data_IF_251133046993
#
_entry.id   IF_251133046993
#
_cell.length_a   1.000
_cell.length_b   1.000
_cell.length_c   1.000
_cell.angle_alpha   90.00
_cell.angle_beta   90.00
_cell.angle_gamma   90.00
#
_symmetry.space_group_name_H-M   'P 1'
#
loop_
_entity.id
_entity.type
_entity.pdbx_description
1 polymer ?
#
# COMPACT_ATOMS: atom_id res chain seq x y z
N UNK A 1 -9.82 14.47 -3.78
CA UNK A 1 -10.22 13.34 -3.38
C UNK A 1 -11.02 13.12 -3.17
N UNK A 2 -11.69 11.88 -3.13
CA UNK A 2 -13.16 11.51 -2.80
C UNK A 2 -13.27 11.61 -1.26
N UNK A 3 -14.95 11.79 -1.12
CA UNK A 3 -15.22 12.44 0.28
C UNK A 3 -15.01 10.92 0.91
N UNK A 4 -15.23 9.67 0.46
CA UNK A 4 -15.05 8.61 1.41
C UNK A 4 -13.89 8.08 1.29
N UNK A 5 -12.69 8.56 0.59
CA UNK A 5 -11.15 7.79 0.60
C UNK A 5 -11.18 8.88 1.96
N UNK A 6 -11.44 10.32 1.99
CA UNK A 6 -11.41 10.96 3.19
C UNK A 6 -11.42 10.70 4.82
N UNK A 7 -13.10 10.13 4.32
CA UNK A 7 -13.64 9.55 6.07
C UNK A 7 -12.71 8.31 6.14
N UNK A 8 -12.76 7.36 5.60
CA UNK A 8 -11.80 6.14 5.88
C UNK A 8 -10.73 6.46 6.43
N UNK A 9 -9.90 7.74 5.43
CA UNK A 9 -8.56 8.06 6.45
C UNK A 9 -8.61 8.55 7.95
N UNK A 10 -9.60 9.36 8.17
CA UNK A 10 -10.04 9.76 9.48
C UNK A 10 -10.09 8.51 10.67
N UNK A 11 -10.45 7.31 10.17
CA UNK A 11 -10.79 6.48 11.23
C UNK A 11 -9.88 5.47 10.77
N UNK A 12 -8.66 5.57 10.18
CA UNK A 12 -7.62 4.79 10.08
C UNK A 12 -6.39 5.29 11.01
N UNK A 13 -6.58 7.13 10.94
CA UNK A 13 -5.60 7.84 11.87
C UNK A 13 -6.42 7.94 13.53
N UNK A 14 -7.73 7.61 14.09
CA UNK A 14 -8.55 7.64 14.89
C UNK A 14 -7.84 6.22 15.49
N UNK A 15 -8.09 5.00 14.47
CA UNK A 15 -7.47 3.69 15.20
C UNK A 15 -5.89 3.59 15.16
N UNK A 16 -5.27 4.81 14.51
CA UNK A 16 -3.79 4.16 14.78
C UNK A 16 -2.92 5.29 15.97
N UNK A 17 -4.17 6.21 16.32
CA UNK A 17 -3.89 7.05 17.55
C UNK A 17 -4.00 6.45 18.31
N UNK A 18 -5.46 5.41 18.83
CA UNK A 18 -5.43 4.87 20.43
C UNK A 18 -4.73 3.56 20.07
N UNK A 19 -4.16 2.68 19.38
CA UNK A 19 -3.43 1.65 18.97
C UNK A 19 -1.48 2.04 19.25
N UNK A 20 -1.56 3.26 19.40
CA UNK A 20 -0.11 4.31 19.51
C UNK A 20 0.75 3.69 18.06
N UNK A 21 -0.04 3.45 16.69
CA UNK A 21 0.85 2.66 15.69
C UNK A 21 1.36 3.55 14.82
N UNK A 22 2.12 3.45 14.27
CA UNK A 22 2.97 4.69 13.50
C UNK A 22 3.27 4.17 12.26
N UNK A 23 2.70 4.80 11.07
CA UNK A 23 2.31 3.69 9.67
C UNK A 23 3.46 4.41 8.93
N UNK A 24 3.93 3.77 7.94
CA UNK A 24 4.25 3.71 6.84
C UNK A 24 3.30 3.29 5.41
N UNK A 25 3.90 3.54 4.52
CA UNK A 25 3.65 2.94 2.74
C UNK A 25 4.55 2.79 2.09
N UNK A 26 4.47 1.80 1.12
CA UNK A 26 5.38 1.66 0.31
C UNK A 26 3.89 1.22 -1.34
N UNK A 27 4.00 2.26 -2.15
CA UNK A 27 2.89 2.74 -2.96
C UNK A 27 3.52 2.68 -4.55
N UNK A 28 2.72 1.52 -5.08
CA UNK A 28 3.23 1.89 -6.38
C UNK A 28 2.26 2.07 -7.67
N UNK A 29 1.11 1.69 -7.85
CA UNK A 29 0.13 2.34 -9.00
C UNK A 29 -0.28 3.27 -8.10
N UNK A 30 -0.72 3.46 -7.13
CA UNK A 30 -1.73 4.58 -6.00
C UNK A 30 -0.72 5.66 -6.00
N UNK A 31 0.68 5.69 -6.12
CA UNK A 31 1.71 6.75 -6.31
C UNK A 31 1.02 7.61 -5.17
N UNK A 32 1.50 7.53 -4.37
CA UNK A 32 1.30 8.23 -2.99
C UNK A 32 -0.16 8.80 -2.86
N UNK A 33 -1.15 8.32 -2.96
CA UNK A 33 -2.69 8.50 -2.98
C UNK A 33 -3.42 7.81 -1.56
N UNK A 34 -2.51 7.13 -1.49
CA UNK A 34 -2.79 6.56 0.31
C UNK A 34 -2.02 7.30 1.02
N UNK A 35 -0.58 7.85 1.28
CA UNK A 35 -0.14 8.21 1.73
C UNK A 35 -0.63 9.88 2.02
N UNK A 36 -1.05 10.55 0.98
CA UNK A 36 -1.71 11.95 0.66
C UNK A 36 -3.30 11.72 1.47
N UNK A 37 -3.96 10.68 1.60
CA UNK A 37 -5.25 10.53 2.42
C UNK A 37 -4.66 10.81 3.74
N UNK A 38 -4.12 9.73 4.14
CA UNK A 38 -3.45 9.85 5.49
C UNK A 38 -2.68 11.46 5.56
N UNK A 39 -2.38 11.63 4.98
CA UNK A 39 -1.71 13.28 5.25
C UNK A 39 -2.42 14.43 5.15
N UNK A 40 -4.08 14.33 4.61
CA UNK A 40 -4.81 15.13 4.63
C UNK A 40 -5.78 15.40 6.03
N UNK A 41 -5.70 14.64 6.65
CA UNK A 41 -5.58 14.81 8.29
C UNK A 41 -4.95 15.52 9.48
N UNK A 42 -5.56 16.50 9.93
CA UNK A 42 -4.72 17.38 11.15
C UNK A 42 -4.41 16.52 11.75
N UNK A 43 -2.83 16.62 12.06
CA UNK A 43 -2.25 15.68 13.26
C UNK A 43 -1.75 14.59 12.92
N UNK A 44 -1.88 14.25 11.64
CA UNK A 44 -1.43 12.96 10.87
C UNK A 44 0.60 12.44 11.17
N UNK A 45 1.00 13.46 11.86
CA UNK A 45 2.79 13.53 11.86
C UNK A 45 2.80 11.99 13.07
N UNK A 46 1.33 12.37 13.73
CA UNK A 46 1.26 11.59 15.21
C UNK A 46 1.37 10.20 14.49
N UNK A 47 1.15 9.54 13.88
CA UNK A 47 0.40 8.08 13.17
C UNK A 47 1.19 7.66 11.79
N UNK A 48 1.57 8.38 11.40
CA UNK A 48 2.24 8.72 9.99
C UNK A 48 3.37 9.07 9.96
N UNK A 49 4.80 8.45 9.74
CA UNK A 49 6.04 8.96 9.65
C UNK A 49 6.31 8.76 7.68
N UNK A 50 6.55 7.92 6.93
CA UNK A 50 6.50 8.43 5.51
C UNK A 50 6.11 7.74 4.80
N UNK A 51 5.95 7.98 3.45
CA UNK A 51 5.31 6.90 2.12
C UNK A 51 6.33 7.03 1.02
N UNK A 52 6.71 5.54 0.59
CA UNK A 52 7.70 5.26 -0.08
C UNK A 52 7.28 5.19 -1.53
N UNK A 53 6.90 5.89 -2.96
CA UNK A 53 6.42 5.90 -3.92
C UNK A 53 7.59 4.93 -4.89
N UNK A 54 7.34 3.69 -5.00
CA UNK A 54 8.73 3.08 -5.92
C UNK A 54 8.02 2.61 -7.59
N UNK A 55 8.02 3.03 -7.92
CA UNK A 55 7.17 3.14 -9.44
C UNK A 55 7.49 2.32 -10.37
N UNK A 56 9.24 1.87 -10.61
CA UNK A 56 10.02 1.35 -11.04
C UNK A 56 10.12 0.02 -10.61
N UNK A 57 10.37 -0.69 -10.91
CA UNK A 57 11.28 -1.81 -10.24
C UNK A 57 12.75 -1.77 -9.78
N UNK A 58 13.32 -0.66 -10.67
CA UNK A 58 14.64 -0.57 -9.81
C UNK A 58 14.61 0.36 -8.79
N UNK A 59 13.14 1.36 -8.62
CA UNK A 59 13.16 1.83 -7.26
C UNK A 59 12.84 1.03 -6.17
N UNK A 60 11.99 0.17 -6.03
CA UNK A 60 11.54 -1.23 -5.49
C UNK A 60 12.41 -1.91 -4.80
N UNK A 61 13.66 -2.17 -5.64
CA UNK A 61 14.89 -2.68 -4.95
C UNK A 61 15.89 -1.62 -4.47
N UNK A 62 16.29 -0.49 -4.54
CA UNK A 62 16.95 -0.10 -4.07
C UNK A 62 16.52 1.34 -2.94
N UNK A 63 15.25 1.52 -3.21
CA UNK A 63 14.42 1.77 -1.76
C UNK A 63 14.26 1.03 -0.78
N UNK A 64 13.07 0.29 -1.17
CA UNK A 64 12.63 -0.81 -0.58
C UNK A 64 13.20 -2.40 -0.40
N UNK A 65 14.47 -2.61 -0.89
CA UNK A 65 15.16 -3.72 -1.01
C UNK A 65 14.28 -4.87 -1.49
N UNK A 66 13.49 -4.72 -2.26
CA UNK A 66 12.67 -5.38 -3.20
C UNK A 66 13.78 -6.90 -4.35
N UNK A 67 13.89 -7.51 -3.84
CA UNK A 67 15.15 -8.63 -4.29
C UNK A 67 14.49 -8.67 -5.85
N UNK A 68 15.92 -8.64 -6.61
CA UNK A 68 15.36 -8.73 -8.40
C UNK A 68 15.21 -9.90 -8.70
N UNK A 69 15.51 -11.32 -7.93
CA UNK A 69 15.28 -12.59 -8.20
C UNK A 69 13.51 -12.69 -7.86
N UNK A 70 12.81 -12.08 -6.92
CA UNK A 70 11.45 -12.04 -6.87
C UNK A 70 10.65 -11.48 -7.70
N UNK A 71 11.11 -10.14 -8.45
CA UNK A 71 10.79 -9.32 -9.46
C UNK A 71 10.60 -10.16 -10.54
N UNK A 72 11.81 -10.99 -11.02
CA UNK A 72 12.06 -11.83 -11.96
C UNK A 72 10.77 -13.19 -12.19
N UNK A 73 10.96 -13.86 -11.06
CA UNK A 73 9.91 -15.11 -10.91
C UNK A 73 8.32 -14.87 -11.07
N UNK A 74 8.02 -13.37 -9.93
CA UNK A 74 6.79 -13.70 -9.74
C UNK A 74 6.20 -12.07 -10.62
N UNK A 75 6.93 -11.67 -11.06
CA UNK A 75 6.60 -10.07 -11.58
C UNK A 75 6.54 -8.81 -10.37
N UNK A 76 6.57 -7.72 -10.81
CA UNK A 76 6.00 -6.39 -9.85
C UNK A 76 4.64 -6.33 -9.41
N UNK A 77 3.87 -7.22 -9.97
CA UNK A 77 2.40 -7.26 -9.24
C UNK A 77 1.85 -8.61 -8.61
N UNK A 78 2.60 -8.95 -7.42
CA UNK A 78 2.53 -10.24 -6.83
C UNK A 78 2.57 -9.80 -5.33
N UNK A 79 1.82 -10.75 -4.75
CA UNK A 79 2.04 -11.15 -2.87
C UNK A 79 2.81 -11.23 -2.80
N UNK A 80 4.20 -11.22 -3.22
CA UNK A 80 5.79 -11.56 -2.91
C UNK A 80 6.47 -10.38 -3.16
N UNK A 81 5.91 -9.62 -4.42
CA UNK A 81 6.27 -8.35 -4.27
C UNK A 81 5.92 -7.46 -3.12
N UNK A 82 4.84 -7.10 -2.81
CA UNK A 82 3.45 -6.39 -2.01
C UNK A 82 4.66 -6.70 -0.41
N UNK A 83 4.83 -7.93 -0.14
CA UNK A 83 5.80 -8.57 0.90
C UNK A 83 6.66 -7.80 1.27
N UNK A 84 7.45 -7.87 0.26
CA UNK A 84 9.04 -7.47 0.26
C UNK A 84 8.96 -6.33 0.45
N UNK A 85 8.44 -5.34 -0.44
CA UNK A 85 7.91 -3.80 -0.60
C UNK A 85 7.58 -3.62 1.28
N UNK A 86 6.88 -4.10 1.96
CA UNK A 86 5.99 -4.09 3.36
C UNK A 86 7.38 -3.93 4.48
N UNK A 87 7.54 -5.06 4.03
CA UNK A 87 9.14 -5.32 5.07
C UNK A 87 10.26 -4.27 4.52
N UNK A 88 10.28 -3.98 3.50
CA UNK A 88 11.29 -2.46 2.87
C UNK A 88 10.57 -1.46 3.38
N UNK A 89 9.34 -1.15 3.64
CA UNK A 89 8.94 0.10 4.31
C UNK A 89 9.52 0.27 5.83
N UNK A 90 9.27 -0.85 6.76
CA UNK A 90 9.61 -1.19 7.73
C UNK A 90 10.98 -0.54 8.06
N UNK A 91 12.12 -1.45 7.36
CA UNK A 91 13.21 -1.57 7.10
C UNK A 91 14.14 0.02 7.13
N UNK A 92 13.24 0.71 6.12
CA UNK A 92 14.06 2.05 5.96
C UNK A 92 12.79 3.34 6.56
N UNK A 93 12.64 3.08 7.81
CA UNK A 93 11.58 3.59 8.55
C UNK A 93 11.67 3.66 10.12
N UNK A 94 10.70 4.44 10.88
CA UNK A 94 10.66 4.38 12.36
C UNK A 94 9.19 3.98 12.59
N UNK A 95 8.76 3.54 11.69
CA UNK A 95 7.10 2.79 11.72
C UNK A 95 7.29 1.50 11.93
N UNK A 96 6.41 1.02 12.82
CA UNK A 96 5.95 -0.30 13.32
C UNK A 96 5.07 -1.04 12.37
N UNK A 97 4.08 -0.46 11.72
CA UNK A 97 3.38 -1.07 10.58
C UNK A 97 3.14 -0.35 9.23
N UNK A 98 3.36 -0.89 8.37
CA UNK A 98 3.21 -1.34 7.26
C UNK A 98 2.32 -1.48 6.19
N UNK A 99 1.86 -1.16 5.13
CA UNK A 99 1.29 -1.11 4.11
C UNK A 99 1.85 -1.17 2.76
N UNK A 100 1.70 -1.95 1.91
CA UNK A 100 2.05 -1.99 0.48
C UNK A 100 1.07 -1.93 -0.57
N UNK A 101 1.30 -1.33 -1.54
CA UNK A 101 0.32 -1.51 -2.47
C UNK A 101 1.13 -1.78 -3.94
N UNK A 102 0.69 -2.88 -4.99
CA UNK A 102 1.28 -3.05 -5.98
C UNK A 102 0.08 -3.69 -7.00
N UNK A 103 0.09 -2.71 -8.24
CA UNK A 103 -0.81 -3.23 -9.64
C UNK A 103 -1.06 -2.64 -10.73
N UNK A 104 -2.10 -3.19 -11.18
CA UNK A 104 -1.95 -2.65 -12.60
C UNK A 104 -3.69 -1.68 -12.51
N UNK A 105 -2.80 -0.49 -12.44
CA UNK A 105 -4.41 0.28 -12.58
C UNK A 105 -4.50 0.65 -13.99
N UNK A 106 -4.35 0.13 -15.01
CA UNK A 106 -4.59 0.05 -16.55
C UNK A 106 -3.71 1.53 -17.29
N UNK A 107 -4.32 1.60 -18.23
CA UNK A 107 -4.96 1.13 -19.56
C UNK A 107 -4.30 0.00 -19.76
N UNK A 108 -5.19 -1.31 -20.05
CA UNK A 108 -4.56 -2.75 -20.20
C UNK A 108 -3.84 -3.64 -18.99
N UNK A 109 -3.20 -4.11 -19.59
CA UNK A 109 -2.56 -5.71 -18.57
C UNK A 109 -2.09 -6.96 -19.53
N UNK A 110 -1.98 -8.15 -18.63
CA UNK A 110 -1.62 -9.25 -19.35
C UNK A 110 -2.54 -10.69 -19.52
N UNK A 111 -3.08 -11.47 -19.90
CA UNK A 111 -4.08 -12.48 -19.34
C UNK A 111 -3.78 -12.82 -17.59
N UNK A 112 -2.38 -13.02 -17.54
CA UNK A 112 -2.37 -13.44 -15.77
C UNK A 112 -2.26 -12.22 -15.11
N UNK A 113 -2.29 -11.14 -15.52
CA UNK A 113 -2.06 -9.26 -14.74
C UNK A 113 -2.72 -8.40 -14.98
N UNK A 114 -4.51 -9.04 -15.44
CA UNK A 114 -5.17 -7.86 -15.34
C UNK A 114 -5.51 -6.44 -15.18
N UNK A 115 -5.80 -5.76 -15.71
CA UNK A 115 -6.43 -4.20 -15.35
C UNK A 115 -7.16 -4.32 -14.17
N UNK A 116 -6.68 -3.59 -13.13
CA UNK A 116 -7.81 -3.85 -11.73
C UNK A 116 -7.14 -5.41 -10.73
N UNK A 117 -6.01 -6.14 -11.55
CA UNK A 117 -5.52 -6.52 -10.16
C UNK A 117 -4.30 -5.91 -9.46
N UNK A 118 -4.82 -5.53 -7.94
CA UNK A 118 -3.88 -5.14 -7.08
C UNK A 118 -3.74 -5.94 -6.10
N UNK A 119 -2.37 -6.25 -5.66
CA UNK A 119 -1.61 -6.90 -4.70
C UNK A 119 -1.56 -5.95 -3.30
N UNK A 120 -1.60 -6.36 -1.90
CA UNK A 120 -1.67 -5.33 -0.70
C UNK A 120 -0.82 -6.64 0.16
N UNK A 121 -0.10 -6.22 0.94
CA UNK A 121 0.72 -6.44 2.13
C UNK A 121 0.83 -6.01 3.58
N UNK A 122 0.43 -5.91 4.76
CA UNK A 122 0.47 -5.42 5.84
C UNK A 122 1.42 -6.39 6.52
N UNK A 123 2.52 -5.75 7.23
CA UNK A 123 3.71 -5.87 8.14
C UNK A 123 3.69 -5.32 9.29
N UNK A 124 3.86 -5.73 10.33
CA UNK A 124 4.24 -5.53 11.64
C UNK A 124 5.25 -6.08 12.44
N UNK A 125 5.80 -5.09 13.07
CA UNK A 125 7.22 -5.27 13.52
C UNK A 125 8.11 -6.68 12.78
N UNK A 126 8.02 -5.86 11.54
CA UNK A 126 8.82 -6.37 10.36
C UNK A 126 8.60 -7.78 10.19
N UNK A 127 7.51 -8.48 10.31
CA UNK A 127 7.35 -9.67 10.01
C UNK A 127 5.81 -9.29 8.99
N UNK A 128 5.81 -10.08 7.73
CA UNK A 128 4.54 -9.80 6.87
C UNK A 128 3.21 -10.54 7.78
N UNK A 129 2.20 -9.95 8.24
CA UNK A 129 1.12 -10.39 8.80
C UNK A 129 0.00 -10.96 7.79
N UNK A 130 0.21 -9.91 6.82
CA UNK A 130 -0.83 -10.60 5.56
C UNK A 130 -0.78 -9.95 4.47
N UNK A 131 -1.06 -10.85 2.97
CA UNK A 131 -1.15 -10.62 1.85
C UNK A 131 -2.46 -11.23 1.43
N UNK A 132 -2.86 -10.31 0.22
CA UNK A 132 -3.99 -10.04 -0.31
C UNK A 132 -3.77 -9.61 -1.97
N UNK A 133 -4.32 -10.54 -2.70
CA UNK A 133 -4.55 -10.01 -4.28
C UNK A 133 -6.27 -9.36 -4.51
N UNK A 134 -6.57 -8.45 -4.92
CA UNK A 134 -7.91 -7.77 -5.07
C UNK A 134 -8.27 -7.73 -6.85
N UNK A 135 -8.96 -8.06 -7.19
CA UNK A 135 -9.26 -7.86 -8.89
C UNK A 135 -10.69 -6.60 -8.58
N UNK A 136 -10.40 -5.63 -9.23
CA UNK A 136 -11.33 -4.44 -9.60
C UNK A 136 -11.93 -4.41 -10.50
N UNK A 137 -11.42 -5.35 -11.29
CA UNK A 137 -12.45 -5.12 -12.74
C UNK A 137 -11.58 -4.06 -13.58
N UNK A 138 -11.12 -3.77 -14.89
CA UNK A 138 -11.15 -2.85 -16.01
C UNK A 138 -11.93 -1.32 -15.61
N UNK A 139 -11.69 -0.84 -14.73
CA UNK A 139 -12.99 0.04 -14.62
C UNK A 139 -12.34 1.74 -14.79
N UNK A 140 -11.07 1.12 -15.65
CA UNK A 140 -10.20 2.77 -15.95
C UNK A 140 -8.95 2.91 -14.89
N UNK A 141 -7.74 3.60 -15.22
CA UNK A 141 -6.72 4.02 -14.41
C UNK A 141 -7.00 4.58 -12.67
N UNK A 142 -7.74 5.71 -13.10
CA UNK A 142 -8.39 6.50 -11.98
C UNK A 142 -9.20 5.81 -11.11
N UNK A 143 -10.15 5.08 -11.63
CA UNK A 143 -10.95 4.54 -10.60
C UNK A 143 -10.13 3.19 -9.95
N UNK A 144 -9.18 2.50 -10.71
CA UNK A 144 -8.73 1.47 -10.10
C UNK A 144 -7.52 1.54 -8.57
N UNK A 145 -7.05 3.31 -9.42
CA UNK A 145 -6.50 3.86 -7.89
C UNK A 145 -7.42 4.15 -6.78
N UNK A 146 -8.60 4.69 -7.14
CA UNK A 146 -9.03 4.86 -6.52
C UNK A 146 -9.29 4.00 -5.37
N UNK A 147 -9.74 3.46 -5.94
CA UNK A 147 -10.61 1.53 -5.25
C UNK A 147 -9.09 1.27 -4.34
N UNK A 148 -8.26 1.11 -5.16
CA UNK A 148 -6.65 0.42 -4.23
C UNK A 148 -6.42 1.24 -3.04
N UNK A 149 -6.42 2.85 -3.25
CA UNK A 149 -6.31 3.59 -1.95
C UNK A 149 -7.62 3.19 -0.68
N UNK A 150 -8.89 3.03 -1.20
CA UNK A 150 -9.63 3.05 -0.09
C UNK A 150 -9.68 1.67 0.09
N UNK A 151 -9.45 0.66 -0.37
CA UNK A 151 -9.43 -0.66 -0.15
C UNK A 151 -8.08 -1.01 0.98
N UNK A 152 -6.81 -0.21 0.70
CA UNK A 152 -5.66 -0.27 1.63
C UNK A 152 -5.81 0.40 3.03
N UNK A 153 -6.77 1.63 2.70
CA UNK A 153 -7.04 2.40 3.95
C UNK A 153 -8.21 1.29 5.09
N UNK A 154 -8.87 0.57 4.21
CA UNK A 154 -9.91 -0.42 4.80
C UNK A 154 -8.78 -1.62 5.37
N UNK A 155 -7.75 -2.12 4.70
CA UNK A 155 -6.85 -3.20 5.10
C UNK A 155 -6.26 -2.75 6.65
N UNK A 156 -5.78 -1.59 6.52
CA UNK A 156 -5.20 -1.12 7.87
C UNK A 156 -6.30 -0.49 8.53
N UNK A 157 -7.32 -0.29 8.49
CA UNK A 157 -8.31 -0.12 9.48
C UNK A 157 -8.81 -1.12 10.27
N UNK A 158 -8.62 -2.42 9.77
CA UNK A 158 -9.34 -4.12 9.97
C UNK A 158 -8.13 -4.26 10.69
N UNK A 159 -6.73 -4.47 10.18
CA UNK A 159 -5.04 -4.96 11.18
C UNK A 159 -5.81 -4.20 12.40
N UNK A 160 -6.09 -2.88 12.63
CA UNK A 160 -5.77 -2.11 13.84
C UNK A 160 -7.15 -2.44 14.71
N UNK A 161 -8.20 -2.48 14.00
CA UNK A 161 -9.34 -3.31 14.80
C UNK A 161 -9.35 -4.41 15.71
N UNK A 162 -8.99 -5.64 15.16
CA UNK A 162 -8.89 -6.95 15.57
C UNK A 162 -7.71 -7.14 15.71
#
# INVERSE_FOLDING_TARGET
>A
MKEIIIERAKIVFQAASLKKTVLASAESCTGGMLSTAITNIPGSSTVFECGFVTYSNLSKMRVLGVREETLKTFGAVSEEVAAEMAIGALNNSKANFAISITGVAGPGGTITKPEGMVCFSIAFDKNTKFNETKNFGPLGRSLVRQKATLYGLTLITNALTH
#
